data_IF_711796103336
#
_entry.id   IF_711796103336
#
_cell.length_a   1.000
_cell.length_b   1.000
_cell.length_c   1.000
_cell.angle_alpha   90.00
_cell.angle_beta   90.00
_cell.angle_gamma   90.00
#
_symmetry.space_group_name_H-M   'P 1'
#
loop_
_entity.id
_entity.type
_entity.pdbx_description
1 polymer ?
#
# COMPACT_ATOMS: atom_id res chain seq x y z
N UNK A 1 6.25 -43.59 -3.11
CA UNK A 1 6.29 -42.15 -2.11
C UNK A 1 7.24 -41.11 -2.95
N UNK A 2 6.03 -39.82 -3.26
CA UNK A 2 6.91 -38.77 -3.66
C UNK A 2 8.81 -38.71 -3.48
N UNK A 3 9.46 -38.07 -4.06
CA UNK A 3 10.66 -37.57 -3.43
C UNK A 3 10.35 -36.42 -2.77
N UNK A 4 11.19 -36.11 -1.87
CA UNK A 4 11.50 -34.96 -1.01
C UNK A 4 11.69 -34.08 -1.80
N UNK A 5 12.21 -33.70 -2.69
CA UNK A 5 12.63 -33.02 -3.69
C UNK A 5 11.29 -32.41 -4.72
N UNK A 6 10.24 -33.74 -4.93
CA UNK A 6 9.36 -33.63 -5.80
C UNK A 6 8.25 -32.59 -4.99
N UNK A 7 7.91 -32.51 -3.66
CA UNK A 7 7.15 -31.70 -3.13
C UNK A 7 7.50 -30.07 -3.33
N UNK A 8 8.79 -29.94 -3.29
CA UNK A 8 9.03 -28.86 -3.49
C UNK A 8 9.13 -27.75 -4.91
N UNK A 9 9.77 -28.89 -5.45
CA UNK A 9 9.00 -28.71 -7.47
C UNK A 9 8.11 -28.55 -7.68
N UNK A 10 6.92 -29.56 -7.03
CA UNK A 10 5.48 -28.79 -7.40
C UNK A 10 4.91 -27.72 -6.77
N UNK A 11 5.40 -27.34 -5.54
CA UNK A 11 5.12 -26.24 -5.13
C UNK A 11 5.55 -25.27 -6.02
N UNK A 12 6.60 -24.97 -6.18
CA UNK A 12 7.31 -24.10 -6.92
C UNK A 12 6.61 -23.96 -8.79
N UNK A 13 6.01 -25.24 -9.16
CA UNK A 13 5.40 -25.18 -10.42
C UNK A 13 4.40 -24.97 -9.96
N UNK A 14 3.39 -25.40 -9.20
CA UNK A 14 2.27 -24.52 -8.79
C UNK A 14 1.82 -22.92 -8.77
N UNK A 15 2.82 -22.61 -8.01
CA UNK A 15 2.75 -21.07 -8.07
C UNK A 15 1.78 -19.97 -8.02
N UNK A 16 1.34 -20.10 -7.17
CA UNK A 16 -0.80 -19.89 -6.60
C UNK A 16 0.20 -18.16 -5.92
N UNK A 17 -0.97 -17.84 -6.94
CA UNK A 17 -0.63 -16.06 -6.81
C UNK A 17 -2.36 -15.92 -6.44
N UNK A 18 -2.30 -15.35 -5.00
CA UNK A 18 -4.09 -15.32 -4.55
C UNK A 18 -4.12 -13.86 -4.42
N UNK A 19 -3.21 -12.62 -4.68
CA UNK A 19 -3.85 -11.69 -5.35
C UNK A 19 -3.48 -10.42 -4.33
N UNK A 20 -2.83 -11.14 -2.99
CA UNK A 20 -2.29 -9.97 -1.65
C UNK A 20 -1.14 -9.77 -1.72
N UNK A 21 -0.58 -8.67 -1.81
CA UNK A 21 0.63 -7.99 -1.72
C UNK A 21 1.68 -8.27 -0.46
N UNK A 22 1.35 -9.06 0.77
CA UNK A 22 1.43 -10.05 2.01
C UNK A 22 1.61 -10.87 1.88
N UNK A 23 1.42 -11.94 0.61
CA UNK A 23 0.84 -12.82 0.30
C UNK A 23 2.25 -12.88 -1.12
N UNK A 24 2.66 -14.17 -1.04
CA UNK A 24 3.77 -14.71 -2.45
C UNK A 24 3.36 -14.23 -3.37
N UNK A 25 3.49 -13.69 -4.32
CA UNK A 25 3.28 -13.18 -5.55
C UNK A 25 4.22 -13.80 -6.60
N UNK A 26 5.92 -13.55 -6.25
CA UNK A 26 6.98 -13.82 -7.43
C UNK A 26 7.93 -15.50 -6.81
N UNK A 27 7.65 -16.34 -7.21
CA UNK A 27 8.29 -17.77 -7.17
C UNK A 27 9.43 -18.52 -7.87
N UNK A 28 10.21 -18.71 -6.88
CA UNK A 28 11.31 -19.84 -7.56
C UNK A 28 11.12 -20.51 -8.51
N UNK A 29 11.60 -20.31 -9.60
CA UNK A 29 11.65 -21.68 -10.81
C UNK A 29 12.52 -22.75 -10.73
N UNK A 30 12.13 -24.22 -10.47
CA UNK A 30 12.89 -25.11 -10.11
C UNK A 30 14.34 -24.91 -10.65
N UNK A 31 14.12 -24.77 -12.16
CA UNK A 31 15.25 -24.56 -13.33
C UNK A 31 16.25 -23.15 -13.11
N UNK A 32 16.28 -22.57 -12.39
CA UNK A 32 16.51 -21.63 -11.75
C UNK A 32 16.72 -21.17 -10.19
N UNK A 33 16.48 -22.33 -9.52
CA UNK A 33 16.61 -21.97 -7.83
C UNK A 33 17.23 -21.51 -7.52
N UNK A 34 18.80 -21.70 -7.88
CA UNK A 34 19.68 -20.92 -7.42
C UNK A 34 19.79 -19.43 -7.41
N UNK A 35 19.21 -19.11 -8.62
CA UNK A 35 19.33 -17.91 -9.25
C UNK A 35 18.55 -16.24 -8.50
N UNK A 36 17.47 -17.53 -8.06
CA UNK A 36 16.45 -17.00 -7.11
C UNK A 36 17.04 -16.45 -5.53
N UNK A 37 18.04 -17.29 -5.48
CA UNK A 37 19.01 -16.95 -4.10
C UNK A 37 19.88 -15.97 -3.96
N UNK A 38 19.79 -15.09 -4.96
CA UNK A 38 21.01 -13.76 -4.91
C UNK A 38 19.88 -12.80 -4.31
N UNK A 39 21.01 -11.66 -3.68
CA UNK A 39 20.57 -10.71 -2.64
C UNK A 39 20.23 -11.31 -1.20
N UNK A 40 20.26 -12.82 -0.70
CA UNK A 40 20.03 -13.14 0.28
C UNK A 40 21.32 -14.15 0.90
N UNK A 41 21.16 -15.03 -0.02
CA UNK A 41 22.29 -16.21 -0.21
C UNK A 41 23.46 -16.19 -0.68
N UNK A 42 23.45 -15.63 -1.59
CA UNK A 42 24.58 -14.60 -2.58
C UNK A 42 24.58 -13.72 -2.97
N UNK A 43 25.58 -12.80 -3.35
CA UNK A 43 25.55 -11.47 -4.09
C UNK A 43 24.98 -11.66 -5.48
N UNK A 44 24.15 -11.05 -5.78
CA UNK A 44 24.06 -11.12 -7.34
C UNK A 44 25.38 -10.56 -8.36
N UNK A 45 26.19 -9.90 -7.73
CA UNK A 45 27.34 -9.68 -8.90
C UNK A 45 28.52 -10.37 -8.39
N UNK A 46 28.92 -10.64 -7.37
CA UNK A 46 29.97 -11.20 -6.85
C UNK A 46 30.02 -12.50 -6.91
N UNK A 47 28.61 -13.06 -6.88
CA UNK A 47 28.74 -14.56 -6.31
C UNK A 47 28.87 -15.03 -4.79
N UNK A 48 29.38 -14.12 -4.31
CA UNK A 48 30.39 -14.27 -3.08
C UNK A 48 28.81 -14.93 -2.03
N UNK A 49 29.16 -15.95 -1.11
CA UNK A 49 28.30 -16.39 -0.14
C UNK A 49 27.95 -15.30 0.79
N UNK A 50 26.39 -15.26 1.13
CA UNK A 50 26.03 -13.98 2.14
C UNK A 50 25.26 -14.72 3.24
N UNK A 51 25.57 -16.08 3.44
CA UNK A 51 24.81 -16.75 4.82
C UNK A 51 25.51 -17.03 5.74
N UNK A 52 25.37 -16.89 7.11
CA UNK A 52 26.47 -17.24 8.34
C UNK A 52 25.60 -17.64 8.95
N UNK A 53 26.26 -18.84 10.10
CA UNK A 53 25.65 -18.94 11.53
C UNK A 53 25.45 -17.86 12.55
N UNK A 54 25.53 -16.68 12.42
CA UNK A 54 25.52 -15.24 13.22
C UNK A 54 23.98 -14.97 13.43
N UNK A 55 24.08 -14.47 15.04
CA UNK A 55 22.43 -14.08 14.99
C UNK A 55 21.48 -13.06 13.89
N UNK A 56 21.05 -13.43 13.85
CA UNK A 56 20.31 -12.11 12.59
C UNK A 56 21.25 -12.53 11.15
N UNK A 57 21.81 -13.34 11.31
CA UNK A 57 22.24 -13.15 10.07
C UNK A 57 21.38 -14.66 8.82
N UNK A 58 21.04 -14.72 7.49
CA UNK A 58 20.79 -15.57 6.72
C UNK A 58 21.79 -16.81 7.15
N UNK A 59 20.78 -17.74 7.53
CA UNK A 59 21.35 -19.04 7.63
C UNK A 59 21.40 -19.66 6.21
N UNK A 60 23.00 -20.75 6.30
CA UNK A 60 23.28 -21.47 4.91
C UNK A 60 22.17 -22.36 4.59
N UNK A 61 21.07 -23.17 5.88
CA UNK A 61 20.13 -23.74 5.37
C UNK A 61 18.79 -23.44 4.44
N UNK A 62 18.71 -22.01 5.11
CA UNK A 62 17.54 -21.36 4.57
C UNK A 62 17.63 -20.79 3.20
N UNK A 63 16.37 -21.75 2.52
CA UNK A 63 16.38 -21.39 0.77
C UNK A 63 14.95 -20.75 0.67
N UNK A 64 14.96 -19.63 -0.35
CA UNK A 64 14.00 -19.21 -0.08
C UNK A 64 13.28 -19.69 -1.96
N UNK A 65 12.22 -19.63 -1.64
CA UNK A 65 11.14 -20.59 -2.55
C UNK A 65 9.82 -19.22 -3.52
N UNK A 66 9.52 -18.55 -2.45
CA UNK A 66 8.90 -17.13 -3.32
C UNK A 66 9.07 -15.87 -2.43
N UNK A 67 8.88 -14.74 -2.78
CA UNK A 67 9.03 -13.63 -2.98
C UNK A 67 7.31 -13.03 -2.65
N UNK A 68 7.13 -12.20 -1.22
CA UNK A 68 6.19 -11.46 -1.24
C UNK A 68 5.96 -10.67 -1.97
N UNK A 69 4.81 -9.84 -2.04
CA UNK A 69 4.64 -8.35 -2.74
C UNK A 69 5.10 -7.10 -2.13
N UNK A 70 5.88 -7.18 -0.92
CA UNK A 70 6.70 -6.21 -0.56
C UNK A 70 7.81 -7.03 -0.63
N UNK A 71 8.42 -7.42 -1.30
CA UNK A 71 9.69 -8.22 -1.15
C UNK A 71 10.20 -9.01 0.07
N UNK A 72 9.56 -9.22 0.69
CA UNK A 72 9.91 -10.22 2.05
C UNK A 72 9.89 -11.67 1.50
N UNK A 73 11.29 -12.32 1.94
CA UNK A 73 11.30 -13.94 1.52
C UNK A 73 10.32 -14.89 2.49
N UNK A 74 9.59 -15.79 1.45
CA UNK A 74 8.88 -16.37 1.60
C UNK A 74 10.28 -18.06 1.72
N UNK A 75 10.74 -18.31 2.95
CA UNK A 75 11.44 -19.68 2.69
C UNK A 75 11.13 -20.74 3.41
N UNK A 76 12.28 -22.14 3.36
CA UNK A 76 12.16 -23.16 4.12
C UNK A 76 13.39 -23.67 4.43
N UNK A 77 13.85 -24.00 5.97
CA UNK A 77 14.72 -24.49 6.44
C UNK A 77 15.13 -25.98 5.80
N UNK A 78 16.44 -26.93 4.89
CA UNK A 78 16.57 -27.51 4.08
C UNK A 78 16.96 -28.75 5.39
N UNK A 79 16.90 -28.75 6.49
CA UNK A 79 17.20 -29.48 7.33
C UNK A 79 15.93 -30.20 8.38
N UNK A 80 14.78 -29.01 7.55
CA UNK A 80 12.92 -29.40 8.78
C UNK A 80 12.55 -30.56 7.79
N UNK A 81 13.32 -31.56 6.89
CA UNK A 81 12.75 -32.67 6.04
C UNK A 81 11.83 -33.65 6.33
N UNK A 82 11.86 -33.91 7.84
CA UNK A 82 11.06 -34.81 8.53
C UNK A 82 9.99 -34.26 8.92
N UNK A 83 9.67 -32.47 9.10
CA UNK A 83 8.80 -32.01 9.86
C UNK A 83 8.05 -31.81 8.29
N UNK A 84 8.40 -31.50 7.05
CA UNK A 84 7.51 -31.88 6.07
C UNK A 84 7.45 -30.23 5.24
N UNK A 85 8.67 -29.59 5.90
CA UNK A 85 9.19 -28.10 6.00
C UNK A 85 8.33 -27.39 5.84
N UNK A 86 7.93 -26.77 7.42
CA UNK A 86 7.61 -25.33 7.87
C UNK A 86 8.52 -24.72 6.83
N UNK A 87 7.10 -23.43 6.80
CA UNK A 87 7.43 -22.19 6.09
C UNK A 87 7.85 -21.00 6.98
N UNK A 88 8.60 -20.39 6.49
CA UNK A 88 8.74 -19.07 6.84
C UNK A 88 8.78 -17.97 6.40
N UNK A 89 8.73 -16.80 7.10
CA UNK A 89 9.07 -15.41 6.79
C UNK A 89 10.21 -14.63 7.59
N UNK A 90 10.16 -13.75 7.26
CA UNK A 90 11.59 -12.60 7.59
C UNK A 90 10.97 -11.17 7.05
N UNK A 91 10.53 -10.32 7.61
CA UNK A 91 10.67 -8.84 7.57
C UNK A 91 11.88 -7.72 6.90
N UNK A 92 11.73 -7.79 6.04
CA UNK A 92 12.81 -7.25 4.84
C UNK A 92 13.56 -5.90 5.46
N UNK A 93 14.69 -5.54 5.54
CA UNK A 93 15.10 -4.11 5.66
C UNK A 93 15.50 -3.61 7.27
N UNK A 94 14.87 -4.60 8.07
CA UNK A 94 15.31 -4.20 9.93
C UNK A 94 16.68 -4.35 10.01
N UNK A 95 18.03 -5.02 8.75
CA UNK A 95 18.67 -5.15 9.34
C UNK A 95 19.74 -6.39 10.11
N UNK A 96 18.70 -7.23 10.08
CA UNK A 96 18.85 -8.38 10.55
C UNK A 96 17.37 -9.48 9.89
N UNK A 97 17.63 -11.00 9.50
CA UNK A 97 16.58 -11.85 9.49
C UNK A 97 16.06 -12.94 11.22
N UNK A 98 14.87 -12.74 11.82
CA UNK A 98 14.17 -13.14 12.36
C UNK A 98 12.94 -13.99 11.60
N UNK A 99 13.05 -15.20 12.00
CA UNK A 99 12.23 -16.42 11.19
C UNK A 99 10.49 -16.24 11.86
N UNK A 100 9.77 -16.32 11.01
CA UNK A 100 8.35 -16.09 10.99
C UNK A 100 7.86 -17.13 10.79
N UNK A 101 7.55 -18.32 11.26
CA UNK A 101 6.92 -19.41 11.25
C UNK A 101 5.53 -19.43 10.76
N UNK A 102 4.89 -19.63 9.30
CA UNK A 102 3.96 -18.99 8.35
C UNK A 102 2.92 -20.62 8.31
N UNK A 103 3.90 -21.40 8.36
CA UNK A 103 2.85 -22.64 8.14
C UNK A 103 3.57 -24.06 8.78
N UNK A 104 2.63 -25.24 9.36
CA UNK A 104 3.34 -26.18 10.16
C UNK A 104 3.57 -27.08 9.22
N UNK A 105 4.00 -26.80 7.49
CA UNK A 105 4.84 -27.46 6.23
C UNK A 105 4.13 -27.19 5.17
N UNK A 106 5.18 -27.09 4.06
CA UNK A 106 5.06 -26.98 2.66
C UNK A 106 4.02 -26.78 1.93
N UNK A 107 2.88 -27.97 2.35
CA UNK A 107 1.58 -29.25 2.26
C UNK A 107 0.81 -28.01 2.54
N UNK A 108 1.13 -27.95 3.97
CA UNK A 108 -0.35 -27.28 4.59
C UNK A 108 -0.37 -25.85 3.60
N UNK A 109 0.86 -25.03 3.59
CA UNK A 109 0.84 -23.77 2.69
C UNK A 109 0.33 -23.49 1.53
N UNK A 110 0.71 -24.69 0.56
CA UNK A 110 0.14 -24.83 -0.38
C UNK A 110 -1.11 -24.70 -0.72
N UNK A 111 -2.18 -25.70 0.03
CA UNK A 111 -3.29 -25.94 0.17
C UNK A 111 -4.07 -24.57 0.95
N UNK A 112 -3.28 -23.82 1.71
CA UNK A 112 -3.20 -22.75 2.34
C UNK A 112 -3.56 -21.67 1.30
N UNK A 113 -2.96 -21.43 0.30
CA UNK A 113 -2.62 -20.14 -0.34
C UNK A 113 -3.53 -21.04 -1.40
N UNK A 114 -3.78 -21.52 -1.73
CA UNK A 114 -5.05 -22.20 -3.20
C UNK A 114 -6.27 -22.23 -2.49
N UNK A 115 -6.73 -22.10 -1.55
CA UNK A 115 -7.96 -22.11 -1.02
C UNK A 115 -8.59 -20.49 -0.71
N UNK A 116 -7.73 -19.86 -0.30
CA UNK A 116 -7.45 -18.55 -0.23
C UNK A 116 -7.70 -17.80 -1.56
N UNK A 117 -6.98 -17.95 -2.88
CA UNK A 117 -7.10 -17.74 -4.48
C UNK A 117 -8.57 -17.83 -4.45
N UNK A 118 -9.28 -18.90 -4.27
CA UNK A 118 -10.40 -19.34 -4.32
C UNK A 118 -11.41 -18.29 -3.93
N UNK A 119 -11.36 -17.70 -3.22
CA UNK A 119 -12.40 -17.08 -1.99
C UNK A 119 -11.29 -15.27 -1.88
N UNK A 120 -10.55 -14.85 -2.81
CA UNK A 120 -9.52 -13.47 -3.02
C UNK A 120 -10.95 -12.89 -2.93
N UNK A 121 -12.35 -12.53 -3.37
CA UNK A 121 -13.44 -11.27 -3.68
C UNK A 121 -13.77 -11.73 -2.11
N UNK A 122 -13.56 -12.67 -1.33
CA UNK A 122 -14.61 -12.54 -0.25
C UNK A 122 -13.79 -12.40 1.12
N UNK A 123 -13.93 -11.27 2.11
CA UNK A 123 -12.65 -10.56 2.72
C UNK A 123 -13.26 -11.78 4.24
N UNK A 124 -14.47 -11.94 4.08
CA UNK A 124 -15.17 -12.54 5.34
C UNK A 124 -14.26 -13.86 5.39
N UNK A 125 -14.74 -14.59 4.33
CA UNK A 125 -14.33 -16.34 4.05
C UNK A 125 -12.54 -16.36 4.21
N UNK A 126 -12.09 -15.39 3.28
CA UNK A 126 -10.21 -15.24 3.44
C UNK A 126 -9.79 -15.55 5.15
N UNK A 127 -10.46 -14.34 5.80
CA UNK A 127 -10.19 -14.18 7.23
C UNK A 127 -10.76 -15.42 7.86
N UNK A 128 -11.74 -16.12 7.87
CA UNK A 128 -12.30 -17.19 8.29
C UNK A 128 -11.27 -18.34 8.00
N UNK A 129 -10.45 -18.46 6.91
CA UNK A 129 -9.34 -19.46 6.99
C UNK A 129 -8.65 -19.77 7.24
N UNK A 130 -8.08 -18.34 7.00
CA UNK A 130 -6.59 -17.94 8.25
C UNK A 130 -6.91 -18.62 9.45
N UNK A 131 -8.06 -17.87 10.21
CA UNK A 131 -8.49 -18.16 11.82
C UNK A 131 -8.42 -19.32 11.76
N UNK A 132 -9.03 -20.47 11.06
CA UNK A 132 -9.51 -21.94 11.08
C UNK A 132 -7.60 -22.75 10.83
N UNK A 133 -7.42 -22.28 9.75
CA UNK A 133 -5.99 -23.33 9.14
C UNK A 133 -4.85 -22.82 10.49
N UNK A 134 -4.53 -21.60 11.19
CA UNK A 134 -3.50 -21.56 11.95
C UNK A 134 -4.19 -20.88 13.21
N UNK A 135 -4.22 -22.34 14.10
CA UNK A 135 -4.35 -22.65 15.35
C UNK A 135 -3.85 -21.35 16.58
N UNK A 136 -2.89 -20.65 15.97
CA UNK A 136 -2.57 -19.30 16.25
C UNK A 136 -2.33 -18.32 14.97
N UNK A 137 -2.69 -17.05 15.05
CA UNK A 137 -2.33 -16.16 13.98
C UNK A 137 -1.22 -15.36 14.75
N UNK A 138 0.11 -15.91 14.03
CA UNK A 138 1.13 -15.22 14.42
C UNK A 138 1.27 -13.43 13.96
N UNK A 139 1.76 -13.05 14.08
CA UNK A 139 2.34 -11.51 14.11
C UNK A 139 1.55 -11.43 12.30
N UNK A 140 2.31 -12.19 11.26
CA UNK A 140 2.13 -12.38 9.88
C UNK A 140 1.17 -12.66 9.60
N UNK A 141 -0.05 -13.70 10.04
CA UNK A 141 -1.67 -13.68 9.58
C UNK A 141 -2.21 -12.64 10.29
N UNK A 142 -2.03 -11.85 11.37
CA UNK A 142 -2.72 -10.63 12.08
C UNK A 142 -2.33 -9.57 10.58
N UNK A 143 -0.93 -9.22 10.51
CA UNK A 143 -0.94 -8.34 9.48
C UNK A 143 -1.28 -8.34 8.41
N UNK A 144 -1.75 -9.45 7.23
CA UNK A 144 -2.43 -10.12 6.34
C UNK A 144 -3.84 -10.03 6.65
N UNK A 145 -4.36 -9.88 7.96
CA UNK A 145 -5.77 -9.81 7.98
C UNK A 145 -6.66 -8.69 7.94
N UNK A 146 -5.36 -7.64 8.48
CA UNK A 146 -5.22 -6.28 8.96
C UNK A 146 -5.65 -5.44 7.77
N UNK A 147 -4.00 -5.72 7.13
CA UNK A 147 -4.13 -4.32 5.78
C UNK A 147 -5.23 -5.36 5.19
N UNK A 148 -5.44 -6.28 4.88
CA UNK A 148 -7.06 -5.98 3.68
C UNK A 148 -8.50 -5.65 4.26
N UNK A 149 -8.55 -6.06 5.43
CA UNK A 149 -9.24 -4.73 6.18
C UNK A 149 -9.41 -3.50 5.80
N UNK A 150 -8.23 -3.05 6.37
CA UNK A 150 -7.65 -1.80 6.09
C UNK A 150 -8.03 -1.30 4.31
N UNK A 151 -7.78 -1.93 3.54
CA UNK A 151 -8.01 -1.75 2.19
C UNK A 151 -9.30 -1.95 2.04
N UNK A 152 -10.36 -3.13 2.28
CA UNK A 152 -11.36 -2.92 1.94
C UNK A 152 -12.34 -1.55 2.76
N UNK A 153 -12.04 -1.03 3.75
CA UNK A 153 -12.20 0.29 4.89
C UNK A 153 -11.82 1.41 3.57
N UNK A 154 -10.78 1.15 3.36
CA UNK A 154 -10.23 2.59 2.15
C UNK A 154 -11.00 3.03 0.96
N UNK A 155 -11.29 1.11 0.66
CA UNK A 155 -11.80 1.15 -0.64
C UNK A 155 -13.70 2.07 -0.91
N UNK A 156 -14.11 1.42 0.54
CA UNK A 156 -15.60 1.87 0.79
C UNK A 156 -15.20 3.23 1.43
N UNK A 157 -14.36 3.66 1.54
CA UNK A 157 -14.35 4.89 1.96
C UNK A 157 -14.20 5.87 0.92
N UNK A 158 -13.77 5.45 0.15
CA UNK A 158 -13.05 6.01 -1.43
C UNK A 158 -14.01 5.96 -2.21
N UNK A 159 -15.59 5.20 -1.93
CA UNK A 159 -17.04 5.71 -2.99
C UNK A 159 -17.20 6.87 -3.21
N UNK A 160 -16.55 7.70 -2.36
CA UNK A 160 -16.20 9.49 -2.35
C UNK A 160 -15.16 9.32 -3.37
N UNK A 161 -15.32 9.06 -4.36
CA UNK A 161 -14.61 9.74 -5.54
C UNK A 161 -15.48 10.70 -6.04
N UNK A 162 -14.81 11.56 -5.49
CA UNK A 162 -15.08 13.28 -6.15
C UNK A 162 -15.16 12.72 -7.54
N UNK A 163 -16.12 13.42 -7.86
CA UNK A 163 -17.04 13.51 -9.22
C UNK A 163 -15.27 14.03 -10.02
N UNK A 164 -14.46 13.34 -11.01
CA UNK A 164 -13.23 13.18 -11.22
C UNK A 164 -13.26 14.80 -12.88
N UNK A 165 -13.68 15.89 -12.31
CA UNK A 165 -14.24 16.67 -12.96
C UNK A 165 -12.44 17.15 -13.56
N UNK A 166 -11.92 16.78 -15.38
CA UNK A 166 -11.20 17.84 -16.06
C UNK A 166 -10.82 19.09 -15.64
N UNK A 167 -12.36 19.77 -15.19
CA UNK A 167 -12.21 21.68 -15.20
C UNK A 167 -11.28 21.64 -14.12
N UNK A 168 -11.55 20.76 -12.62
CA UNK A 168 -11.12 21.42 -11.18
C UNK A 168 -9.32 21.57 -11.73
N UNK A 169 -8.47 21.28 -12.95
CA UNK A 169 -7.36 21.08 -12.96
C UNK A 169 -6.98 22.45 -13.93
N UNK A 170 -8.29 23.36 -14.12
CA UNK A 170 -7.97 24.79 -14.88
C UNK A 170 -7.65 25.36 -14.19
N UNK A 171 -6.12 25.71 -14.60
CA UNK A 171 -5.58 27.04 -13.87
C UNK A 171 -6.63 28.63 -14.19
N UNK A 172 -6.36 29.29 -12.79
CA UNK A 172 -7.41 30.75 -13.34
C UNK A 172 -7.11 31.50 -11.80
N UNK A 173 -7.76 32.46 -12.35
CA UNK A 173 -7.83 33.80 -10.75
C UNK A 173 -9.84 33.37 -10.42
N UNK A 174 -9.67 33.44 -9.21
CA UNK A 174 -11.42 33.66 -7.83
C UNK A 174 -11.54 35.08 -7.91
N UNK A 175 -12.45 35.61 -9.09
CA UNK A 175 -12.84 36.93 -8.84
C UNK A 175 -13.92 37.07 -7.97
N UNK A 176 -14.06 38.03 -6.92
CA UNK A 176 -15.31 38.02 -5.97
C UNK A 176 -15.57 39.66 -6.96
N UNK A 177 -17.19 39.52 -8.09
CA UNK A 177 -17.35 40.26 -8.21
C UNK A 177 -18.12 41.35 -7.38
N UNK A 178 -18.85 40.61 -6.13
CA UNK A 178 -19.66 41.68 -5.34
C UNK A 178 -19.57 40.38 -4.16
N UNK A 179 -18.72 41.52 -3.16
CA UNK A 179 -18.66 41.53 -1.92
C UNK A 179 -19.90 40.70 -0.62
N UNK A 180 -21.30 41.16 -1.44
CA UNK A 180 -22.14 41.22 -0.46
C UNK A 180 -22.22 41.56 0.57
N UNK A 181 -23.44 41.23 1.46
CA UNK A 181 -24.00 42.17 2.83
C UNK A 181 -22.47 41.37 3.75
N UNK A 182 -21.90 40.71 4.16
CA UNK A 182 -20.96 40.61 4.54
C UNK A 182 -19.52 40.81 4.02
N UNK A 183 -19.29 42.01 3.77
CA UNK A 183 -18.44 42.81 2.87
C UNK A 183 -17.11 42.48 3.55
N UNK A 184 -17.25 43.19 4.95
CA UNK A 184 -16.00 43.01 5.77
C UNK A 184 -14.71 41.67 6.23
N UNK A 185 -15.77 40.55 5.97
CA UNK A 185 -15.70 39.19 6.69
C UNK A 185 -14.58 38.57 5.26
N UNK A 186 -15.83 38.70 3.91
CA UNK A 186 -14.88 38.71 2.53
C UNK A 186 -13.67 39.36 2.45
N UNK A 187 -13.62 41.01 3.05
CA UNK A 187 -12.22 41.16 2.68
C UNK A 187 -11.20 40.57 3.38
N UNK A 188 -11.66 40.32 5.23
CA UNK A 188 -10.67 39.49 5.68
C UNK A 188 -9.99 37.95 4.83
N UNK A 189 -10.85 37.55 4.25
CA UNK A 189 -10.66 35.84 4.19
C UNK A 189 -9.14 36.21 2.57
N UNK A 190 -9.87 37.16 1.68
CA UNK A 190 -9.09 37.89 0.72
C UNK A 190 -7.79 38.05 1.03
N UNK A 191 -7.79 38.76 1.85
CA UNK A 191 -6.82 39.15 2.86
C UNK A 191 -5.55 38.44 3.01
N UNK A 192 -6.60 37.34 4.16
CA UNK A 192 -5.52 36.03 4.46
C UNK A 192 -4.80 35.24 3.13
N UNK A 193 -5.65 34.65 2.23
CA UNK A 193 -5.29 34.07 1.15
C UNK A 193 -4.60 35.04 0.68
N UNK A 194 -4.38 36.23 0.01
CA UNK A 194 -3.09 36.83 -0.39
C UNK A 194 -1.96 37.20 0.01
N UNK A 195 -2.09 36.83 1.29
CA UNK A 195 -1.16 37.46 2.52
C UNK A 195 -1.01 38.86 2.41
N UNK A 196 -1.81 39.52 2.24
CA UNK A 196 -1.79 41.42 2.33
C UNK A 196 -2.48 41.84 3.67
N UNK A 197 -1.52 42.80 4.15
CA UNK A 197 -2.50 43.81 5.27
C UNK A 197 -3.90 44.06 4.95
N UNK A 198 -4.70 43.47 6.11
CA UNK A 198 -6.00 44.12 5.71
C UNK A 198 -6.57 45.34 5.49
N UNK A 199 -5.59 46.57 5.38
CA UNK A 199 -5.67 47.82 5.12
C UNK A 199 -5.59 47.57 3.49
N UNK A 200 -4.66 46.94 3.12
CA UNK A 200 -4.29 47.43 1.58
C UNK A 200 -5.63 46.21 0.99
N UNK A 201 -6.28 45.36 1.70
CA UNK A 201 -7.36 44.36 0.98
C UNK A 201 -8.93 45.50 1.19
N UNK A 202 -8.67 46.54 2.03
CA UNK A 202 -9.43 47.15 1.93
C UNK A 202 -9.86 48.18 1.20
N UNK A 203 -8.59 48.63 1.04
CA UNK A 203 -8.69 50.03 -0.05
C UNK A 203 -9.06 49.00 -1.86
N UNK A 204 -8.51 47.85 -1.40
CA UNK A 204 -8.84 46.84 -2.95
C UNK A 204 -10.55 46.61 -3.40
N UNK A 205 -11.17 46.45 -2.16
CA UNK A 205 -12.78 46.25 -1.97
C UNK A 205 -13.40 47.24 -2.45
N UNK A 206 -12.91 48.17 -2.95
CA UNK A 206 -12.90 49.47 -3.46
C UNK A 206 -13.35 49.18 -4.97
N UNK A 207 -12.51 48.50 -5.96
CA UNK A 207 -12.40 47.97 -6.88
C UNK A 207 -13.77 47.34 -6.92
N UNK A 208 -14.28 47.28 -8.94
CA UNK A 208 -15.46 46.83 -9.05
C UNK A 208 -14.83 45.23 -9.18
N UNK A 209 -14.25 44.94 -9.01
CA UNK A 209 -13.51 43.11 -9.24
C UNK A 209 -12.33 43.58 -8.34
N UNK A 210 -12.38 41.89 -7.43
CA UNK A 210 -11.51 42.00 -6.25
C UNK A 210 -10.73 40.21 -6.68
N UNK A 211 -9.75 40.16 -6.50
CA UNK A 211 -8.85 38.65 -7.08
C UNK A 211 -8.76 38.28 -5.42
N UNK A 212 -9.47 37.03 -5.20
CA UNK A 212 -9.30 36.30 -4.12
C UNK A 212 -8.46 35.82 -4.10
N UNK A 213 -7.99 34.76 -4.80
CA UNK A 213 -6.89 33.68 -5.09
C UNK A 213 -6.75 33.36 -6.29
N UNK A 214 -6.01 32.20 -6.45
CA UNK A 214 -5.07 31.75 -7.66
C UNK A 214 -4.86 30.26 -7.77
N UNK A 215 -4.99 29.37 -8.32
CA UNK A 215 -4.79 28.24 -8.59
C UNK A 215 -5.36 27.53 -9.13
N UNK A 216 -5.46 25.72 -9.25
CA UNK A 216 -6.26 24.95 -9.69
C UNK A 216 -7.70 25.27 -9.57
N UNK A 217 -8.69 25.06 -10.32
CA UNK A 217 -10.67 25.58 -10.39
C UNK A 217 -10.53 24.60 -8.84
N UNK A 218 -10.07 23.64 -8.46
CA UNK A 218 -10.25 22.88 -7.46
C UNK A 218 -9.65 22.93 -6.27
N UNK A 219 -8.63 23.79 -6.49
CA UNK A 219 -7.99 24.12 -5.22
C UNK A 219 -8.80 25.48 -4.55
N UNK A 220 -9.42 25.94 -5.59
CA UNK A 220 -10.23 27.26 -5.24
C UNK A 220 -11.91 26.48 -4.97
N UNK A 221 -12.01 25.60 -4.96
CA UNK A 221 -13.87 25.48 -4.97
C UNK A 221 -13.72 25.78 -3.09
N UNK A 222 -12.82 25.53 -2.44
CA UNK A 222 -13.30 25.62 -0.89
C UNK A 222 -13.18 26.87 -0.48
N UNK A 223 -12.59 27.54 -1.44
CA UNK A 223 -12.58 29.60 -1.03
C UNK A 223 -13.61 30.17 -1.79
N UNK A 224 -13.84 29.27 -3.29
CA UNK A 224 -15.27 29.99 -3.52
C UNK A 224 -16.75 29.48 -2.79
N UNK A 225 -17.04 28.66 -2.10
CA UNK A 225 -18.21 28.31 -1.06
C UNK A 225 -17.60 28.93 -0.06
N UNK A 226 -16.56 29.05 0.29
CA UNK A 226 -16.78 30.32 1.61
C UNK A 226 -17.01 31.73 1.28
N UNK A 227 -16.81 31.82 0.22
CA UNK A 227 -16.82 33.34 0.48
C UNK A 227 -18.34 33.85 -0.20
N UNK A 228 -19.55 32.58 -1.05
CA UNK A 228 -20.88 32.21 -1.82
C UNK A 228 -21.88 32.42 -0.07
N UNK A 229 -20.77 31.88 0.62
CA UNK A 229 -21.85 31.27 2.14
C UNK A 229 -21.82 32.76 2.62
N UNK A 230 -20.86 33.76 2.19
CA UNK A 230 -20.97 34.87 3.12
C UNK A 230 -21.99 36.13 2.25
N UNK A 231 -22.61 35.47 1.14
CA UNK A 231 -23.49 35.92 -0.05
C UNK A 231 -22.53 36.81 -0.83
N UNK A 232 -20.46 36.62 -1.24
CA UNK A 232 -20.26 37.24 -2.10
C UNK A 232 -20.69 36.36 -3.57
N UNK A 233 -21.03 37.36 -4.54
CA UNK A 233 -20.54 36.65 -6.05
C UNK A 233 -19.38 36.26 -6.61
N UNK A 234 -19.10 35.43 -6.61
CA UNK A 234 -17.69 35.09 -7.35
C UNK A 234 -17.55 34.45 -8.74
N UNK A 235 -16.57 34.50 -9.23
CA UNK A 235 -16.35 34.05 -10.58
C UNK A 235 -14.98 33.29 -10.53
N UNK A 236 -15.04 32.05 -11.54
CA UNK A 236 -13.48 32.15 -11.35
C UNK A 236 -13.28 31.97 -13.33
N UNK A 237 -11.88 32.97 -13.52
CA UNK A 237 -11.59 33.13 -14.60
C UNK A 237 -10.40 32.08 -15.49
N UNK A 238 -10.34 31.59 -15.90
CA UNK A 238 -9.09 30.64 -16.49
C UNK A 238 -8.45 31.23 -16.83
N UNK A 239 -7.03 30.94 -16.93
CA UNK A 239 -5.75 32.09 -17.51
C UNK A 239 -5.77 31.73 -19.40
#
# INVERSE_FOLDING_TARGET
MKSFYENIRDFLISGTVVGDLTLPTSYAKPECFNDFQAGLRTNGNTGESLVSETDGAWKPEWYVVAMTGLDDPVFLDMNEAESGYPVYTAVHGAGRWDEIQIAPSLGAFDRLLKTLAEVSEDTAEFNRLIMAEVSFPNEYWREVIDTRQETELLEQSSSDISDYDPADFEKGDLIVIDPGPHKLKVVQIVSKCRGLPLKEALALAGAPELRAGSGTRGQLSVLREQLETLGATVEFRPD
#
